data_IF_617177217510
#
_entry.id   IF_617177217510
#
_cell.length_a   1.000
_cell.length_b   1.000
_cell.length_c   1.000
_cell.angle_alpha   90.00
_cell.angle_beta   90.00
_cell.angle_gamma   90.00
#
_symmetry.space_group_name_H-M   'P 1'
#
loop_
_entity.id
_entity.type
_entity.pdbx_description
1 polymer ?
#
# COMPACT_ATOMS: atom_id res chain seq x y z
N UNK A 1 -4.07 -0.72 -25.66
CA UNK A 1 -4.90 -0.17 -25.01
C UNK A 1 -4.77 1.04 -23.14
N UNK A 2 -4.38 1.45 -23.32
CA UNK A 2 -3.82 1.65 -21.96
C UNK A 2 -5.02 1.63 -20.67
N UNK A 3 -4.69 1.25 -19.26
CA UNK A 3 -5.78 1.02 -18.67
C UNK A 3 -6.27 2.27 -18.03
N UNK A 4 -7.93 2.82 -18.05
CA UNK A 4 -7.81 4.05 -17.47
C UNK A 4 -7.74 3.64 -15.97
N UNK A 5 -7.35 4.42 -15.37
CA UNK A 5 -6.95 4.86 -13.65
C UNK A 5 -8.31 4.68 -13.04
N UNK A 6 -8.70 3.93 -12.55
CA UNK A 6 -9.84 3.94 -11.48
C UNK A 6 -10.19 4.62 -10.40
N UNK A 7 -8.47 4.96 -9.92
CA UNK A 7 -8.58 5.93 -8.56
C UNK A 7 -6.66 6.46 -8.29
N UNK A 8 -6.42 7.21 -7.88
CA UNK A 8 -5.24 7.55 -7.22
C UNK A 8 -5.69 7.53 -5.83
N UNK A 9 -4.91 6.98 -5.26
CA UNK A 9 -4.25 6.90 -3.48
C UNK A 9 -3.32 7.29 -2.77
N UNK A 10 -3.02 8.65 -2.02
CA UNK A 10 -1.78 8.67 -1.43
C UNK A 10 -1.94 7.95 0.33
N UNK A 11 -1.20 7.60 0.60
CA UNK A 11 -0.76 6.83 1.82
C UNK A 11 0.78 7.27 2.22
N UNK A 12 1.07 7.30 3.52
CA UNK A 12 2.40 7.34 4.05
C UNK A 12 2.25 6.36 4.82
N UNK A 13 3.46 5.48 4.53
CA UNK A 13 3.72 3.99 5.03
C UNK A 13 4.97 3.70 5.39
N UNK A 14 5.50 3.33 6.63
CA UNK A 14 6.75 2.93 7.06
C UNK A 14 7.28 1.61 5.99
N UNK A 15 8.60 1.81 5.14
CA UNK A 15 9.11 1.16 4.28
C UNK A 15 9.23 -0.20 5.10
N UNK A 16 9.15 -1.64 4.64
CA UNK A 16 8.41 -2.77 5.38
C UNK A 16 7.76 -3.04 6.26
N UNK A 17 7.20 -2.23 6.63
CA UNK A 17 5.56 -2.22 7.67
C UNK A 17 4.85 -1.50 7.79
N UNK A 18 4.23 -2.33 6.18
CA UNK A 18 2.64 -1.95 5.47
C UNK A 18 1.72 -2.94 6.46
N UNK A 19 1.15 -2.54 7.26
CA UNK A 19 0.10 -3.31 7.84
C UNK A 19 -1.51 -2.97 7.76
N UNK A 20 -2.72 -3.64 7.69
CA UNK A 20 -4.04 -3.36 7.43
C UNK A 20 -4.48 -2.81 8.87
N UNK A 21 -3.69 -1.72 9.53
CA UNK A 21 -4.47 -1.13 10.43
C UNK A 21 -4.87 0.53 9.53
N UNK A 22 -5.46 1.36 10.13
CA UNK A 22 -5.88 2.69 9.80
C UNK A 22 -4.21 3.42 9.52
N UNK A 23 -3.55 4.00 8.58
CA UNK A 23 -4.62 4.19 7.81
C UNK A 23 -4.77 3.72 6.26
N UNK A 24 -3.93 2.79 6.20
CA UNK A 24 -3.61 1.54 4.88
C UNK A 24 -5.21 0.54 4.87
N UNK A 25 -5.71 0.21 5.96
CA UNK A 25 -6.75 -0.84 5.38
C UNK A 25 -7.83 -0.10 5.11
N UNK A 26 -8.38 0.58 5.79
CA UNK A 26 -9.81 1.66 5.19
C UNK A 26 -9.26 2.10 3.90
N UNK A 27 -8.47 2.87 3.01
CA UNK A 27 -7.90 3.74 2.20
C UNK A 27 -8.10 2.88 0.78
N UNK A 28 -7.07 1.18 1.29
CA UNK A 28 -7.39 0.31 0.14
C UNK A 28 -8.69 -0.41 -0.24
N UNK A 29 -9.14 -0.67 1.32
CA UNK A 29 -10.66 -1.47 1.43
C UNK A 29 -11.48 -0.57 0.27
N UNK A 30 -11.55 0.33 0.91
CA UNK A 30 -12.29 1.70 -0.30
C UNK A 30 -12.27 1.53 -1.44
N UNK A 31 -10.95 1.83 -1.73
CA UNK A 31 -10.44 1.34 -3.23
C UNK A 31 -10.86 -0.14 -3.97
N UNK A 32 -10.99 -0.92 -3.18
CA UNK A 32 -11.12 -2.15 -3.66
C UNK A 32 -10.27 -2.79 -3.86
N UNK A 33 -8.72 -2.93 -2.58
CA UNK A 33 -7.62 -3.50 -3.29
C UNK A 33 -7.28 -4.45 -2.35
N UNK A 34 -6.91 -5.40 -2.37
CA UNK A 34 -6.68 -6.47 -1.68
C UNK A 34 -5.83 -5.99 -0.72
N UNK A 35 -6.23 -5.75 0.81
CA UNK A 35 -4.90 -5.09 1.53
C UNK A 35 -4.05 -6.27 2.15
N UNK A 36 -4.47 -7.39 2.66
CA UNK A 36 -2.86 -8.16 2.85
C UNK A 36 -2.12 -8.40 1.89
N UNK A 37 -2.41 -8.66 0.31
CA UNK A 37 -1.46 -8.41 -1.13
C UNK A 37 -0.86 -7.35 -1.23
N UNK A 38 -1.55 -6.13 -0.55
CA UNK A 38 -0.60 -4.99 -0.92
C UNK A 38 0.23 -5.27 0.25
N UNK A 39 -0.18 -5.36 1.72
CA UNK A 39 1.16 -5.24 2.59
C UNK A 39 2.28 -6.03 2.38
N UNK A 40 1.98 -7.28 1.78
CA UNK A 40 3.25 -8.30 1.15
C UNK A 40 3.63 -7.68 0.79
N UNK A 41 3.38 -7.04 -0.97
CA UNK A 41 4.46 -7.37 -1.69
C UNK A 41 4.64 -5.39 -1.48
N UNK A 42 4.56 -4.41 -0.67
CA UNK A 42 5.15 -3.36 -0.53
C UNK A 42 6.03 -3.68 0.57
N UNK A 43 5.85 -4.72 1.60
CA UNK A 43 6.66 -4.54 2.80
C UNK A 43 8.15 -5.72 1.69
N UNK A 44 7.60 -6.40 0.72
CA UNK A 44 9.04 -6.77 -0.17
C UNK A 44 9.71 -6.02 -0.88
N UNK A 45 9.23 -5.17 -1.75
CA UNK A 45 9.68 -4.13 -2.66
C UNK A 45 10.27 -2.88 -1.75
N UNK A 46 9.60 -2.87 -0.65
CA UNK A 46 10.35 -1.67 0.43
C UNK A 46 11.39 -2.37 1.56
N UNK A 47 11.68 -3.81 1.16
CA UNK A 47 12.60 -4.45 2.39
C UNK A 47 14.31 -3.40 2.44
N UNK A 48 14.60 -3.40 1.28
CA UNK A 48 16.07 -2.32 1.23
C UNK A 48 15.87 -1.11 1.49
N UNK A 49 14.42 -0.36 2.13
CA UNK A 49 14.28 1.12 2.53
C UNK A 49 13.48 0.88 3.74
N UNK A 50 13.68 -0.51 4.69
CA UNK A 50 12.99 -0.94 5.46
C UNK A 50 13.55 0.24 6.96
N UNK A 51 12.17 1.11 7.64
CA UNK A 51 12.95 2.23 8.46
C UNK A 51 12.34 3.71 7.83
N UNK A 52 12.37 4.06 6.37
CA UNK A 52 12.20 5.31 6.06
C UNK A 52 10.51 4.75 5.49
N UNK A 53 10.19 6.50 5.72
CA UNK A 53 9.08 6.93 5.52
C UNK A 53 8.69 6.98 4.05
N UNK A 54 7.49 6.44 3.38
CA UNK A 54 7.24 6.50 1.86
C UNK A 54 5.91 6.88 1.90
#
# INVERSE_FOLDING_TARGET
MAKEVKGTLKLQILAGQANPSPPVGPALGQAGVNIMQFCKDFNAATQQQAGDLL
#
